data_IF_436379204572
#
_entry.id   IF_436379204572
#
_cell.length_a   1.000
_cell.length_b   1.000
_cell.length_c   1.000
_cell.angle_alpha   90.00
_cell.angle_beta   90.00
_cell.angle_gamma   90.00
#
_symmetry.space_group_name_H-M   'P 1'
#
loop_
_entity.id
_entity.type
_entity.pdbx_description
1 polymer ?
#
# COMPACT_ATOMS: atom_id res chain seq x y z
N UNK A 1 -14.02 13.30 8.42
CA UNK A 1 -14.96 13.63 9.53
C UNK A 1 -15.81 14.85 9.72
N UNK A 2 -15.74 15.89 10.12
CA UNK A 2 -16.86 16.72 9.78
C UNK A 2 -17.91 16.62 8.96
N UNK A 3 -17.28 16.85 7.85
CA UNK A 3 -18.17 16.09 6.43
C UNK A 3 -19.18 15.17 6.72
N UNK A 4 -18.44 13.75 7.00
CA UNK A 4 -19.07 12.36 7.03
C UNK A 4 -20.16 12.25 8.01
N UNK A 5 -19.97 13.07 9.50
CA UNK A 5 -20.71 13.32 10.02
C UNK A 5 -21.85 13.93 9.66
N UNK A 6 -22.40 14.83 9.00
CA UNK A 6 -23.02 15.69 8.06
C UNK A 6 -23.66 14.65 7.51
N UNK A 7 -23.24 13.57 7.27
CA UNK A 7 -24.00 13.08 6.00
C UNK A 7 -24.48 11.54 6.86
N UNK A 8 -24.74 11.23 8.47
CA UNK A 8 -24.44 10.81 8.96
C UNK A 8 -24.10 9.30 9.12
N UNK A 9 -22.35 9.78 8.95
CA UNK A 9 -21.29 8.45 9.00
C UNK A 9 -20.63 9.30 10.31
N UNK A 10 -20.86 9.01 11.32
CA UNK A 10 -20.30 9.19 12.62
C UNK A 10 -19.62 7.97 12.58
N UNK A 11 -18.14 7.99 13.34
CA UNK A 11 -16.99 7.48 13.97
C UNK A 11 -17.49 6.39 15.33
N UNK A 12 -17.55 5.07 15.39
CA UNK A 12 -17.38 4.43 16.58
C UNK A 12 -16.91 4.66 17.32
N UNK A 13 -17.23 5.86 18.85
CA UNK A 13 -16.20 5.99 19.96
C UNK A 13 -16.62 5.20 21.12
N UNK A 14 -17.44 5.02 21.43
CA UNK A 14 -17.90 3.96 22.34
C UNK A 14 -17.25 2.35 22.29
N UNK A 15 -17.41 1.62 23.03
CA UNK A 15 -16.60 -0.02 22.84
C UNK A 15 -18.29 -0.74 22.68
N UNK A 16 -18.11 -1.44 21.85
CA UNK A 16 -19.89 -2.01 21.42
C UNK A 16 -19.40 -2.34 19.83
N UNK A 17 -20.68 -3.56 19.45
CA UNK A 17 -20.51 -4.36 18.27
C UNK A 17 -21.58 -3.43 17.68
N UNK A 18 -21.41 -3.71 16.35
CA UNK A 18 -21.87 -3.15 15.23
C UNK A 18 -22.33 -4.25 14.12
N UNK A 19 -23.37 -4.75 13.87
CA UNK A 19 -23.15 -5.40 12.43
C UNK A 19 -24.02 -4.39 11.31
N UNK A 20 -22.62 -4.35 9.93
CA UNK A 20 -23.56 -3.16 8.93
C UNK A 20 -22.83 -3.44 7.65
N UNK A 21 -23.55 -3.42 6.72
CA UNK A 21 -22.91 -3.25 4.96
C UNK A 21 -21.80 -2.45 4.75
N UNK A 22 -21.24 -3.06 3.98
CA UNK A 22 -19.68 -1.90 3.83
C UNK A 22 -20.40 -1.60 2.26
N UNK A 23 -20.35 -0.21 2.53
CA UNK A 23 -20.63 0.38 1.55
C UNK A 23 -19.45 1.33 0.85
N UNK A 24 -18.95 2.07 1.20
CA UNK A 24 -16.93 2.20 0.80
C UNK A 24 -16.25 2.61 2.23
N UNK A 25 -14.47 2.58 1.29
CA UNK A 25 -13.82 2.60 2.41
C UNK A 25 -12.65 3.86 1.75
N UNK A 26 -12.48 4.50 2.21
CA UNK A 26 -11.08 5.68 1.95
C UNK A 26 -9.77 5.59 2.83
N UNK A 27 -8.56 5.96 2.13
CA UNK A 27 -7.69 6.19 2.89
C UNK A 27 -7.22 7.45 4.23
N UNK A 28 -7.12 7.58 5.53
CA UNK A 28 -7.25 8.34 6.08
C UNK A 28 -5.49 8.60 7.14
N UNK A 29 -5.93 9.47 7.88
CA UNK A 29 -4.93 9.29 9.07
C UNK A 29 -5.02 9.59 10.55
N UNK A 30 -5.18 8.65 10.85
CA UNK A 30 -5.72 9.07 13.12
C UNK A 30 -4.57 9.07 14.02
N UNK A 31 -4.44 9.38 14.75
CA UNK A 31 -3.86 9.64 16.26
C UNK A 31 -3.87 8.15 16.68
N UNK A 32 -2.91 7.86 17.02
CA UNK A 32 -2.43 6.56 17.90
C UNK A 32 -2.36 6.88 19.04
N UNK A 33 -2.61 5.83 20.39
CA UNK A 33 -1.78 6.24 21.50
C UNK A 33 -1.15 7.46 21.89
N UNK A 34 0.14 7.79 21.33
CA UNK A 34 1.42 8.44 21.30
C UNK A 34 1.13 9.63 20.98
N UNK A 35 -0.20 10.07 20.43
CA UNK A 35 -0.58 11.12 19.45
C UNK A 35 0.34 11.08 18.27
N UNK A 36 0.83 10.16 17.72
CA UNK A 36 1.54 9.92 16.28
C UNK A 36 0.31 9.68 15.28
N UNK A 37 0.47 10.19 14.15
CA UNK A 37 -0.27 9.79 12.65
C UNK A 37 0.43 8.75 12.46
N UNK A 38 -0.76 7.87 12.27
CA UNK A 38 -0.58 6.62 11.42
C UNK A 38 -1.28 6.47 10.26
N UNK A 39 -1.14 6.01 9.36
CA UNK A 39 -2.12 5.62 8.23
C UNK A 39 -3.17 4.41 8.72
N UNK A 40 -4.23 5.01 8.43
CA UNK A 40 -5.73 3.91 8.16
C UNK A 40 -6.63 3.86 7.27
N UNK A 41 -7.69 3.09 7.26
CA UNK A 41 -8.48 2.87 6.27
C UNK A 41 -10.03 3.16 6.83
N UNK A 42 -10.62 4.59 6.35
CA UNK A 42 -11.78 4.53 6.70
C UNK A 42 -12.88 3.83 6.35
N UNK A 43 -13.61 2.80 6.63
CA UNK A 43 -14.85 2.05 6.24
C UNK A 43 -16.21 2.52 6.82
N UNK A 44 -16.61 2.65 5.42
CA UNK A 44 -18.35 3.36 5.92
C UNK A 44 -19.39 2.16 5.69
N UNK A 45 -20.43 2.14 6.75
CA UNK A 45 -21.28 0.97 6.77
C UNK A 45 -23.00 1.78 7.08
N UNK A 46 -23.39 1.12 6.10
CA UNK A 46 -24.88 1.25 6.50
C UNK A 46 -25.77 0.17 7.16
N UNK A 47 -26.03 0.07 8.41
CA UNK A 47 -27.19 -0.55 9.51
C UNK A 47 -28.70 -1.33 8.45
N UNK A 48 -28.77 -2.11 8.99
CA UNK A 48 -30.15 -3.10 8.40
C UNK A 48 -31.62 -1.72 8.64
N UNK A 49 -31.73 -0.96 9.83
CA UNK A 49 -32.12 -0.13 10.23
C UNK A 49 -31.92 1.21 9.49
N UNK A 50 -31.17 1.64 8.13
CA UNK A 50 -30.88 2.34 7.60
C UNK A 50 -29.88 3.46 8.13
N UNK A 51 -29.52 3.07 9.29
CA UNK A 51 -28.68 3.63 10.23
C UNK A 51 -27.01 3.94 9.97
N UNK A 52 -26.04 4.84 9.84
CA UNK A 52 -24.70 4.87 8.97
C UNK A 52 -23.92 4.64 10.57
N UNK A 53 -22.75 4.59 10.14
CA UNK A 53 -21.36 4.76 10.62
C UNK A 53 -20.54 4.25 9.97
N UNK A 54 -18.82 4.87 10.57
CA UNK A 54 -17.95 4.42 10.08
C UNK A 54 -17.04 4.01 11.32
N UNK A 55 -15.90 3.19 10.92
CA UNK A 55 -14.68 3.27 11.90
C UNK A 55 -13.26 3.07 10.82
N UNK A 56 -12.58 3.72 11.57
CA UNK A 56 -11.03 3.35 11.30
C UNK A 56 -10.56 2.14 11.92
N UNK A 57 -9.89 1.37 10.32
CA UNK A 57 -9.00 0.61 10.68
C UNK A 57 -7.49 1.15 10.29
N UNK A 58 -6.54 0.67 11.55
CA UNK A 58 -5.06 1.41 11.24
C UNK A 58 -4.43 -0.09 10.63
N UNK A 59 -3.12 0.65 10.03
CA UNK A 59 -2.43 -0.68 8.97
C UNK A 59 -1.29 -0.27 8.26
N UNK A 60 -0.10 -0.57 8.74
CA UNK A 60 0.92 -0.13 8.25
C UNK A 60 1.45 -0.48 6.82
N UNK A 61 1.73 0.52 6.51
CA UNK A 61 2.21 0.30 4.87
C UNK A 61 3.15 -0.37 4.26
N UNK A 62 3.66 -1.17 3.99
CA UNK A 62 4.72 -2.19 3.58
C UNK A 62 5.02 -1.77 2.21
N UNK A 63 6.54 -2.54 1.94
CA UNK A 63 6.89 -2.92 0.62
C UNK A 63 7.83 -3.88 0.53
N UNK A 64 8.39 -4.50 -0.30
CA UNK A 64 9.69 -5.29 -0.26
C UNK A 64 10.82 -5.27 -1.10
N UNK A 65 12.04 -5.81 -0.08
CA UNK A 65 13.13 -5.49 -1.11
C UNK A 65 14.02 -6.89 -0.81
N UNK A 66 14.34 -7.31 -2.21
CA UNK A 66 15.59 -8.42 -2.29
C UNK A 66 17.18 -7.74 -2.03
N UNK A 67 17.42 -8.59 -1.76
CA UNK A 67 19.32 -8.44 -1.72
C UNK A 67 20.21 -9.62 -2.23
N UNK A 68 21.04 -8.87 -2.76
CA UNK A 68 22.00 -9.90 -2.81
C UNK A 68 22.08 -11.33 -1.55
N UNK A 69 22.57 -12.37 -1.78
CA UNK A 69 22.53 -13.61 -1.18
C UNK A 69 23.55 -12.94 0.07
N UNK A 70 22.84 -13.40 1.22
CA UNK A 70 23.44 -13.40 2.66
C UNK A 70 24.18 -11.61 3.17
N UNK A 71 23.45 -10.81 1.92
CA UNK A 71 23.66 -9.66 2.87
C UNK A 71 22.13 -9.36 3.56
N UNK A 72 21.25 -9.53 3.51
CA UNK A 72 20.02 -9.29 4.04
C UNK A 72 20.16 -8.69 5.60
N UNK A 73 20.51 -9.37 6.75
CA UNK A 73 21.66 -8.92 8.05
C UNK A 73 21.99 -7.25 7.87
N UNK A 74 22.97 -7.57 6.63
CA UNK A 74 24.12 -6.42 7.09
C UNK A 74 23.07 -4.84 6.03
N UNK A 75 22.11 -5.39 4.82
CA UNK A 75 21.05 -4.56 4.81
C UNK A 75 20.01 -3.87 5.54
N UNK A 76 19.73 -4.86 6.66
CA UNK A 76 18.79 -4.46 7.55
C UNK A 76 19.23 -3.34 8.73
N UNK A 77 19.89 -3.31 9.42
CA UNK A 77 21.30 -3.28 9.71
C UNK A 77 21.46 -1.37 9.35
N UNK A 78 22.09 -1.49 8.15
CA UNK A 78 21.98 -0.02 7.40
C UNK A 78 20.30 0.23 7.14
N UNK A 79 19.91 0.03 7.29
CA UNK A 79 18.19 0.44 6.57
C UNK A 79 17.56 0.96 8.02
N UNK A 80 17.96 0.17 8.77
CA UNK A 80 17.28 0.88 10.58
C UNK A 80 17.88 2.05 10.75
N UNK A 81 19.54 2.26 10.62
CA UNK A 81 20.18 3.86 11.13
C UNK A 81 19.81 4.33 10.11
N UNK A 82 19.90 4.31 8.59
CA UNK A 82 19.46 5.11 8.14
C UNK A 82 18.48 6.28 8.02
N UNK A 83 17.00 5.68 7.91
CA UNK A 83 15.74 5.76 7.67
C UNK A 83 14.97 5.52 9.33
N UNK A 84 15.85 5.52 10.82
CA UNK A 84 15.12 5.69 11.85
C UNK A 84 14.09 6.58 12.05
N UNK A 85 13.22 6.63 12.91
CA UNK A 85 12.13 7.06 12.44
C UNK A 85 10.94 7.49 11.82
N UNK A 86 11.59 6.59 9.87
CA UNK A 86 10.68 6.34 8.69
C UNK A 86 10.30 5.10 9.00
N UNK A 87 10.91 4.18 9.17
CA UNK A 87 10.75 2.74 9.10
C UNK A 87 10.29 2.33 10.66
N UNK A 88 8.61 1.75 10.64
CA UNK A 88 8.79 1.27 11.89
C UNK A 88 8.78 -0.27 12.10
N UNK A 89 8.69 -1.00 11.33
CA UNK A 89 9.41 -2.55 11.45
C UNK A 89 10.41 -3.24 10.31
N UNK A 90 11.09 -3.81 10.39
CA UNK A 90 11.98 -4.82 9.34
C UNK A 90 12.15 -5.92 8.96
N UNK A 91 11.61 -6.29 8.45
CA UNK A 91 11.26 -8.41 8.76
C UNK A 91 12.03 -8.88 7.88
N UNK A 92 12.48 -9.87 7.96
CA UNK A 92 12.86 -11.08 6.52
C UNK A 92 11.88 -12.17 6.74
N UNK A 93 11.69 -11.80 5.20
CA UNK A 93 10.34 -12.99 5.12
C UNK A 93 10.57 -13.54 4.01
N UNK A 94 10.62 -14.84 3.89
CA UNK A 94 10.56 -16.07 2.81
C UNK A 94 9.51 -15.46 1.40
N UNK A 95 9.51 -15.48 0.31
CA UNK A 95 8.28 -15.50 -0.87
C UNK A 95 8.67 -16.30 -1.84
N UNK A 96 7.73 -16.79 -2.57
CA UNK A 96 7.82 -17.07 -3.77
C UNK A 96 7.80 -16.47 -4.51
N UNK A 97 9.15 -16.09 -5.54
CA UNK A 97 9.57 -16.05 -6.65
C UNK A 97 9.17 -16.90 -7.94
N UNK A 98 8.38 -16.11 -8.75
CA UNK A 98 8.06 -16.71 -9.90
C UNK A 98 9.52 -16.55 -11.21
N UNK A 99 10.26 -15.21 -11.03
CA UNK A 99 11.73 -15.30 -11.87
C UNK A 99 13.17 -16.03 -11.44
N UNK A 100 12.48 -16.43 -10.32
CA UNK A 100 13.93 -17.59 -9.86
C UNK A 100 13.98 -18.73 -10.88
N UNK A 101 15.03 -19.41 -11.30
CA UNK A 101 15.19 -20.85 -12.09
C UNK A 101 14.71 -21.64 -11.16
N UNK A 102 13.73 -22.44 -11.32
CA UNK A 102 13.25 -23.54 -10.52
C UNK A 102 11.89 -23.48 -9.53
N UNK A 103 11.75 -22.48 -9.68
CA UNK A 103 10.54 -21.98 -8.88
C UNK A 103 9.58 -23.29 -8.78
N UNK A 104 8.90 -23.69 -9.38
CA UNK A 104 8.45 -24.69 -9.37
C UNK A 104 8.42 -25.81 -8.20
N UNK A 105 9.79 -25.96 -8.04
CA UNK A 105 10.22 -26.59 -6.57
C UNK A 105 10.09 -26.44 -5.44
N UNK A 106 9.29 -24.97 -5.62
CA UNK A 106 9.08 -24.40 -4.10
C UNK A 106 10.22 -23.75 -3.68
N UNK A 107 10.99 -23.12 -3.83
CA UNK A 107 11.76 -22.63 -4.31
C UNK A 107 11.29 -20.69 -3.56
N UNK A 108 12.08 -20.47 -2.29
CA UNK A 108 11.79 -19.40 -1.74
C UNK A 108 12.89 -18.33 -1.84
N UNK A 109 13.05 -17.28 -2.04
CA UNK A 109 13.76 -16.28 -1.86
C UNK A 109 13.38 -15.35 -0.40
N UNK A 110 14.55 -14.89 0.25
CA UNK A 110 14.47 -13.66 1.05
C UNK A 110 14.04 -12.47 0.66
N UNK A 111 12.88 -11.96 1.03
CA UNK A 111 13.13 -10.77 1.02
C UNK A 111 13.17 -9.64 2.56
N UNK A 112 13.65 -8.38 2.26
CA UNK A 112 13.18 -7.46 3.40
C UNK A 112 11.72 -6.82 3.16
N UNK A 113 10.82 -6.67 4.03
CA UNK A 113 9.55 -6.31 4.57
C UNK A 113 9.66 -4.67 5.25
N UNK A 114 9.93 -3.88 4.50
CA UNK A 114 9.96 -2.75 5.03
C UNK A 114 8.27 -2.05 5.60
N UNK A 115 8.34 -2.13 6.93
CA UNK A 115 6.78 -1.66 7.16
C UNK A 115 6.75 -0.08 7.94
N UNK A 116 6.05 0.58 7.87
CA UNK A 116 6.01 2.36 8.27
C UNK A 116 4.61 2.80 9.03
N UNK A 117 4.67 3.68 10.05
CA UNK A 117 3.54 4.46 10.06
C UNK A 117 2.63 5.10 9.11
N UNK A 118 3.15 6.16 8.43
CA UNK A 118 2.55 6.26 7.33
C UNK A 118 2.86 6.20 5.72
N UNK A 119 1.66 6.65 5.17
CA UNK A 119 2.22 6.50 3.83
C UNK A 119 2.90 7.36 3.14
N UNK A 120 3.20 8.53 3.58
CA UNK A 120 3.85 9.61 3.24
C UNK A 120 5.72 8.94 3.81
N UNK A 121 5.71 8.32 4.89
CA UNK A 121 7.03 7.98 5.03
C UNK A 121 7.48 6.99 3.60
N UNK A 122 6.65 5.68 3.70
CA UNK A 122 6.80 4.93 2.83
C UNK A 122 7.05 5.46 1.11
N UNK A 123 6.44 6.65 0.93
CA UNK A 123 6.70 7.58 -0.33
C UNK A 123 8.21 7.88 -0.06
N UNK A 124 8.35 8.36 0.63
CA UNK A 124 9.99 8.91 0.89
C UNK A 124 10.66 8.06 0.90
N UNK A 125 10.81 6.47 1.41
CA UNK A 125 12.12 5.71 1.78
C UNK A 125 12.28 5.43 0.10
N UNK A 126 10.72 5.08 -0.53
CA UNK A 126 10.65 4.65 -1.98
C UNK A 126 11.60 5.47 -2.33
N UNK A 127 11.41 6.86 -2.55
CA UNK A 127 12.24 8.17 -3.10
C UNK A 127 13.62 7.56 -3.30
N UNK A 128 14.08 7.61 -2.25
CA UNK A 128 15.62 7.15 -2.15
C UNK A 128 16.48 5.66 -2.37
N UNK A 129 15.63 4.80 -2.32
CA UNK A 129 15.79 3.13 -2.66
C UNK A 129 15.58 3.17 -3.57
N UNK A 130 14.70 3.69 -4.92
CA UNK A 130 14.16 2.73 -5.82
C UNK A 130 15.28 3.39 -7.27
N UNK A 131 15.75 4.64 -7.44
CA UNK A 131 17.04 4.97 -8.05
C UNK A 131 18.12 4.29 -7.84
N UNK A 132 18.26 3.86 -6.40
CA UNK A 132 19.34 3.05 -6.49
C UNK A 132 19.36 1.63 -7.10
N UNK A 133 17.97 0.79 -6.64
CA UNK A 133 17.92 -0.60 -7.28
C UNK A 133 17.77 -0.30 -8.72
N UNK A 134 17.39 0.65 -9.21
CA UNK A 134 17.43 0.73 -10.87
C UNK A 134 18.88 0.95 -11.31
N UNK A 135 20.06 1.92 -10.72
CA UNK A 135 21.19 1.42 -10.98
C UNK A 135 22.38 -0.06 -10.85
N UNK A 136 21.27 -0.57 -9.74
CA UNK A 136 22.27 -1.60 -8.98
C UNK A 136 21.85 -2.64 -10.41
N UNK A 137 20.69 -3.04 -11.19
CA UNK A 137 19.98 -4.08 -12.45
C UNK A 137 20.80 -3.56 -13.19
N UNK A 138 21.05 -1.98 -13.65
CA UNK A 138 21.48 -1.83 -14.89
C UNK A 138 23.38 -2.51 -14.87
N UNK A 139 24.03 -1.57 -13.79
CA UNK A 139 25.43 -2.97 -13.33
C UNK A 139 24.92 -4.05 -13.80
N UNK A 140 24.58 -4.99 -12.98
CA UNK A 140 24.46 -6.23 -12.60
C UNK A 140 24.26 -6.72 -14.29
N UNK A 141 23.14 -6.39 -15.27
CA UNK A 141 22.90 -6.28 -16.95
C UNK A 141 24.18 -6.36 -17.04
N UNK A 142 24.74 -5.09 -17.20
CA UNK A 142 26.05 -4.93 -17.92
C UNK A 142 27.43 -6.13 -17.78
N UNK A 143 27.44 -6.32 -16.58
CA UNK A 143 28.36 -6.96 -16.04
C UNK A 143 28.07 -8.60 -16.37
N UNK A 144 26.94 -8.95 -16.72
CA UNK A 144 26.46 -10.35 -17.23
C UNK A 144 26.79 -10.27 -18.58
N UNK A 145 26.64 -9.15 -19.77
CA UNK A 145 26.57 -9.01 -20.69
C UNK A 145 28.49 -9.09 -20.92
N UNK A 146 28.75 -8.28 -20.37
CA UNK A 146 30.65 -8.26 -20.41
C UNK A 146 31.24 -9.96 -20.17
N UNK A 147 31.10 -10.19 -19.25
CA UNK A 147 31.28 -11.60 -18.51
C UNK A 147 30.96 -12.53 -19.24
N UNK A 148 29.95 -13.02 -20.21
CA UNK A 148 29.09 -13.73 -21.22
C UNK A 148 29.49 -13.39 -22.55
N UNK A 149 30.25 -12.12 -22.57
CA UNK A 149 31.00 -11.78 -23.99
C UNK A 149 32.33 -12.62 -23.55
N UNK A 150 33.39 -12.09 -22.33
CA UNK A 150 34.60 -12.65 -21.92
C UNK A 150 34.80 -14.25 -21.75
N UNK A 151 33.49 -14.47 -21.47
CA UNK A 151 33.47 -16.10 -21.55
C UNK A 151 33.38 -16.89 -22.93
N UNK A 152 32.71 -16.29 -23.87
CA UNK A 152 32.63 -16.75 -24.58
C UNK A 152 34.09 -16.58 -25.90
N UNK A 153 34.80 -15.35 -25.61
CA UNK A 153 35.85 -15.23 -26.46
C UNK A 153 36.81 -15.95 -25.31
N UNK A 154 36.95 -16.50 -24.52
CA UNK A 154 37.82 -17.56 -23.58
C UNK A 154 37.81 -18.52 -23.37
N UNK A 155 37.08 -19.22 -24.48
CA UNK A 155 36.53 -20.37 -24.41
C UNK A 155 37.98 -21.28 -23.73
N UNK A 156 38.48 -21.64 -23.08
CA UNK A 156 39.94 -22.24 -22.18
C UNK A 156 40.79 -21.71 -21.28
N UNK A 157 40.20 -20.73 -20.23
CA UNK A 157 40.64 -20.08 -19.12
C UNK A 157 40.67 -19.81 -18.05
N UNK A 158 40.71 -20.59 -16.92
CA UNK A 158 40.24 -20.13 -15.46
C UNK A 158 40.36 -18.78 -15.45
N UNK A 159 39.93 -17.80 -14.85
CA UNK A 159 40.26 -16.66 -14.20
C UNK A 159 39.24 -16.59 -12.62
N UNK A 160 40.36 -16.80 -11.55
CA UNK A 160 40.01 -16.89 -10.54
C UNK A 160 39.75 -15.46 -9.94
N UNK A 161 38.87 -15.01 -9.31
CA UNK A 161 38.58 -13.61 -9.09
C UNK A 161 39.15 -12.97 -7.52
N UNK A 162 39.76 -12.03 -7.66
CA UNK A 162 40.61 -11.47 -6.71
C UNK A 162 39.39 -11.03 -5.63
N UNK A 163 39.59 -11.17 -4.09
CA UNK A 163 38.54 -10.53 -3.31
C UNK A 163 40.03 -10.12 -2.09
N UNK A 164 40.05 -9.00 -2.17
CA UNK A 164 40.42 -8.00 -0.98
C UNK A 164 40.13 -6.46 -1.40
N UNK A 165 39.50 -5.92 -0.12
CA UNK A 165 39.63 -4.94 0.26
C UNK A 165 38.49 -3.74 0.92
N UNK A 166 38.60 -4.39 2.15
CA UNK A 166 39.09 -3.32 3.02
C UNK A 166 38.53 -2.52 3.82
N UNK A 167 37.29 -2.44 4.52
CA UNK A 167 36.75 -1.65 5.88
C UNK A 167 36.62 -0.36 5.43
N UNK A 168 36.76 0.45 4.53
CA UNK A 168 36.21 2.09 4.65
C UNK A 168 34.79 2.39 3.59
N UNK A 169 34.72 1.58 2.46
CA UNK A 169 33.73 1.70 2.31
C UNK A 169 31.98 1.31 2.76
N UNK A 170 32.42 0.47 4.36
CA UNK A 170 31.18 -0.16 4.36
C UNK A 170 29.48 0.76 5.19
N UNK A 171 29.21 1.98 4.62
CA UNK A 171 28.40 2.35 5.10
C UNK A 171 27.41 3.22 3.59
N UNK A 172 27.99 3.26 2.31
CA UNK A 172 27.51 3.86 1.36
C UNK A 172 27.23 2.49 0.48
N UNK A 173 27.84 1.35 0.55
CA UNK A 173 27.87 -0.08 0.20
C UNK A 173 26.48 -0.88 0.21
N UNK A 174 25.88 -0.73 0.83
CA UNK A 174 24.52 -1.64 1.10
C UNK A 174 23.74 -1.15 0.47
N UNK A 175 23.55 -0.08 -0.40
CA UNK A 175 22.45 0.38 -0.77
C UNK A 175 22.69 -0.08 -2.34
N UNK A 176 23.89 -0.85 -2.55
CA UNK A 176 24.45 -1.23 -4.02
C UNK A 176 24.13 -3.10 -3.51
N UNK A 177 23.67 -3.55 -2.98
CA UNK A 177 23.46 -4.64 -2.23
C UNK A 177 21.85 -4.83 -2.24
N UNK A 178 21.04 -3.69 -2.85
CA UNK A 178 19.52 -3.81 -2.93
C UNK A 178 19.71 -4.12 -4.61
N UNK A 179 18.82 -5.15 -4.87
CA UNK A 179 19.07 -5.71 -6.08
C UNK A 179 17.31 -5.66 -6.58
N UNK A 180 16.18 -5.78 -6.07
CA UNK A 180 14.72 -5.59 -6.42
C UNK A 180 14.29 -4.96 -5.53
N UNK A 181 12.85 -4.59 -6.03
CA UNK A 181 11.98 -3.66 -5.08
C UNK A 181 10.45 -4.39 -5.74
N UNK A 182 9.41 -4.62 -4.64
CA UNK A 182 8.20 -5.94 -5.28
C UNK A 182 7.15 -4.99 -3.71
N UNK A 183 6.66 -4.51 -4.87
CA UNK A 183 4.80 -4.72 -4.01
C UNK A 183 4.97 -2.91 -3.83
N UNK A 184 5.94 -1.89 -4.32
CA UNK A 184 5.66 -0.96 -3.86
C UNK A 184 5.13 -0.41 -4.56
N UNK A 185 4.39 -0.22 -5.30
CA UNK A 185 3.30 0.58 -6.30
C UNK A 185 1.83 0.14 -5.99
N UNK A 186 1.24 -0.75 -4.81
CA UNK A 186 -0.05 -1.42 -4.32
C UNK A 186 -0.43 -0.12 -3.75
N UNK A 187 -1.75 0.08 -4.11
CA UNK A 187 -2.65 1.95 -3.26
C UNK A 187 -2.83 0.88 -1.83
N UNK A 188 -2.47 1.69 -1.43
CA UNK A 188 -2.60 1.69 0.65
C UNK A 188 -3.98 1.15 0.73
N UNK A 189 -5.35 1.50 0.25
CA UNK A 189 -6.59 1.04 0.08
C UNK A 189 -6.91 -0.24 0.14
N UNK A 190 -6.39 -0.36 -1.18
CA UNK A 190 -6.00 -2.26 -1.70
C UNK A 190 -5.37 -2.93 -1.09
N UNK A 191 -4.31 -2.73 -0.40
CA UNK A 191 -2.90 -3.29 -0.08
C UNK A 191 -3.86 -3.90 1.71
N UNK A 192 -4.54 -2.97 2.29
CA UNK A 192 -5.61 -3.52 3.47
C UNK A 192 -6.90 -4.33 2.97
N UNK A 193 -7.19 -4.38 1.39
CA UNK A 193 -8.55 -5.17 1.59
C UNK A 193 -8.39 -6.62 1.56
N UNK A 194 -7.18 -6.60 0.56
CA UNK A 194 -5.75 -7.85 -0.05
C UNK A 194 -5.51 -8.72 1.06
N UNK A 195 -5.01 -8.20 2.11
CA UNK A 195 -4.42 -8.54 3.63
C UNK A 195 -5.45 -9.08 4.04
N UNK A 196 -6.64 -8.13 4.77
CA UNK A 196 -7.43 -8.55 5.41
C UNK A 196 -8.48 -8.97 4.77
N UNK A 197 -8.78 -9.39 3.66
CA UNK A 197 -9.39 -9.68 3.30
C UNK A 197 -10.80 -8.93 3.16
N UNK A 198 -10.81 -7.52 3.59
CA UNK A 198 -12.18 -6.56 3.21
C UNK A 198 -12.43 -5.76 1.78
N UNK A 199 -13.97 -6.45 1.72
CA UNK A 199 -14.67 -5.93 0.25
C UNK A 199 -15.67 -5.07 0.54
N UNK A 200 -16.36 -4.67 -0.09
CA UNK A 200 -17.32 -3.32 -0.38
C UNK A 200 -18.32 -4.05 -0.40
N UNK A 201 -19.34 -4.24 -0.50
CA UNK A 201 -20.68 -4.91 -1.21
C UNK A 201 -20.78 -6.01 -0.41
N UNK A 202 -20.25 -6.09 1.17
CA UNK A 202 -20.61 -7.22 2.21
C UNK A 202 -20.83 -7.28 3.50
N UNK A 203 -21.42 -8.08 4.49
CA UNK A 203 -22.31 -7.96 5.70
C UNK A 203 -20.54 -7.91 6.44
N UNK A 204 -20.30 -6.79 7.45
CA UNK A 204 -19.67 -7.32 8.46
C UNK A 204 -19.94 -7.41 10.09
N UNK A 205 -19.63 -7.44 10.89
CA UNK A 205 -19.57 -7.43 12.08
C UNK A 205 -18.68 -6.84 12.71
N UNK A 206 -18.72 -5.37 12.49
CA UNK A 206 -17.41 -4.68 13.59
C UNK A 206 -17.52 -4.12 15.04
N UNK A 207 -16.73 -4.61 15.76
CA UNK A 207 -16.03 -4.82 17.16
C UNK A 207 -15.28 -3.73 17.45
N UNK A 208 -15.32 -2.34 18.21
CA UNK A 208 -14.31 -1.26 18.26
C UNK A 208 -14.74 -1.96 20.39
N UNK A 209 -13.25 -2.08 20.58
CA UNK A 209 -12.57 -1.76 21.78
C UNK A 209 -12.45 -0.52 23.17
N UNK A 210 -12.70 0.40 21.95
CA UNK A 210 -11.73 1.69 23.02
C UNK A 210 -10.75 2.02 21.69
N UNK A 211 -9.88 2.96 22.41
CA UNK A 211 -9.04 3.64 21.08
C UNK A 211 -7.74 2.72 21.27
N UNK A 212 -7.65 1.74 22.05
CA UNK A 212 -6.60 0.86 23.17
C UNK A 212 -6.12 -0.46 21.87
N UNK A 213 -6.95 -1.01 21.02
CA UNK A 213 -7.15 -1.62 20.30
C UNK A 213 -7.60 -1.69 18.89
N UNK A 214 -6.76 -1.59 17.70
CA UNK A 214 -7.81 -1.64 16.39
C UNK A 214 -8.75 -2.63 16.23
N UNK A 215 -10.07 -1.52 15.77
CA UNK A 215 -11.42 -2.21 15.29
C UNK A 215 -11.54 -3.90 14.32
N UNK A 216 -12.36 -4.85 15.06
CA UNK A 216 -12.44 -5.67 14.30
C UNK A 216 -12.93 -6.17 13.80
N UNK A 217 -12.96 -6.45 12.31
CA UNK A 217 -14.32 -6.28 11.19
C UNK A 217 -14.05 -7.55 10.55
N UNK A 218 -15.26 -8.34 10.95
CA UNK A 218 -14.99 -9.75 10.40
C UNK A 218 -16.68 -10.16 9.65
N UNK A 219 -16.53 -10.77 8.56
CA UNK A 219 -17.24 -10.86 7.31
C UNK A 219 -18.36 -11.60 7.72
N UNK A 220 -20.02 -11.11 7.66
CA UNK A 220 -20.63 -11.90 7.87
C UNK A 220 -21.47 -12.86 6.56
N UNK A 221 -20.97 -13.93 6.33
CA UNK A 221 -21.75 -14.99 5.35
C UNK A 221 -23.04 -15.35 4.42
N UNK A 222 -23.37 -15.53 6.21
CA UNK A 222 -25.21 -15.81 6.29
C UNK A 222 -26.18 -14.63 6.54
N UNK A 223 -25.39 -13.00 5.94
CA UNK A 223 -25.88 -12.36 5.20
C UNK A 223 -26.26 -11.79 4.00
N UNK A 224 -26.97 -12.07 3.00
CA UNK A 224 -26.87 -12.00 1.60
C UNK A 224 -27.99 -10.82 0.93
N UNK A 225 -28.65 -10.55 1.77
CA UNK A 225 -29.84 -9.58 1.38
C UNK A 225 -29.17 -7.86 1.50
N UNK A 226 -28.96 -7.46 0.75
CA UNK A 226 -28.36 -5.75 0.46
C UNK A 226 -29.24 -4.69 1.26
N UNK A 227 -28.72 -3.88 1.69
CA UNK A 227 -29.79 -2.83 2.02
C UNK A 227 -29.46 -2.42 1.11
N UNK A 228 -30.79 -1.48 0.71
CA UNK A 228 -30.90 -0.08 -0.11
C UNK A 228 -30.42 1.09 0.33
N UNK A 229 -28.95 1.45 -0.40
CA UNK A 229 -28.53 2.70 -0.01
C UNK A 229 -29.05 3.95 -1.09
N UNK A 230 -29.53 4.87 -0.47
CA UNK A 230 -29.82 6.48 -0.76
C UNK A 230 -29.03 6.56 -2.43
N UNK A 231 -29.59 6.76 -3.77
CA UNK A 231 -28.76 6.74 -4.88
C UNK A 231 -29.43 8.01 -5.72
N UNK A 232 -28.72 9.20 -5.97
CA UNK A 232 -28.98 10.12 -6.11
C UNK A 232 -28.32 10.00 -7.48
N UNK A 233 -29.26 10.76 -8.57
CA UNK A 233 -28.47 10.87 -10.12
C UNK A 233 -29.33 12.12 -10.49
N UNK A 234 -27.88 13.29 -10.97
CA UNK A 234 -28.16 14.35 -11.53
C UNK A 234 -27.55 14.74 -12.89
N UNK A 235 -28.06 15.23 -14.16
CA UNK A 235 -27.43 15.60 -14.66
C UNK A 235 -27.83 17.22 -14.91
N UNK A 236 -26.84 18.17 -15.56
CA UNK A 236 -26.85 19.05 -15.51
C UNK A 236 -26.44 19.72 -17.18
N UNK A 237 -27.17 20.82 -17.38
CA UNK A 237 -27.39 21.40 -18.59
C UNK A 237 -27.00 22.98 -18.85
N UNK A 238 -26.23 23.43 -19.49
CA UNK A 238 -25.74 24.40 -19.37
C UNK A 238 -25.55 25.49 -21.14
N UNK A 239 -25.58 27.09 -20.48
CA UNK A 239 -25.21 28.01 -21.89
C UNK A 239 -23.68 27.10 -22.58
N UNK A 240 -23.90 27.27 -23.79
CA UNK A 240 -22.66 26.93 -24.40
C UNK A 240 -22.96 27.96 -26.22
N UNK A 241 -21.24 28.74 -26.65
CA UNK A 241 -21.48 29.39 -27.34
C UNK A 241 -21.92 28.21 -29.18
N UNK A 242 -21.96 28.86 -29.73
CA UNK A 242 -22.19 28.30 -31.22
C UNK A 242 -20.59 27.57 -31.73
N UNK A 243 -21.01 26.11 -32.32
CA UNK A 243 -19.87 25.61 -32.64
C UNK A 243 -18.64 25.33 -31.57
N UNK A 244 -18.87 25.70 -30.03
CA UNK A 244 -18.13 25.57 -28.84
C UNK A 244 -18.73 24.50 -27.76
N UNK A 245 -17.56 24.25 -27.23
CA UNK A 245 -18.22 23.22 -25.61
C UNK A 245 -18.30 24.52 -25.07
N UNK A 246 -19.36 23.88 -24.11
CA UNK A 246 -19.26 24.86 -22.70
C UNK A 246 -18.32 25.42 -22.07
N UNK A 247 -17.66 26.92 -21.38
CA UNK A 247 -16.47 27.13 -20.67
C UNK A 247 -17.30 27.53 -19.32
N UNK A 248 -16.78 27.25 -18.21
CA UNK A 248 -17.13 27.42 -17.20
C UNK A 248 -16.77 28.65 -16.73
N UNK A 249 -16.36 29.46 -16.95
CA UNK A 249 -15.56 30.58 -16.66
C UNK A 249 -17.52 31.96 -17.16
N UNK A 250 -17.39 31.13 -18.17
CA UNK A 250 -18.29 32.50 -19.40
C UNK A 250 -20.04 31.97 -19.23
N UNK A 251 -19.96 30.71 -19.58
CA UNK A 251 -20.98 29.93 -19.80
C UNK A 251 -22.02 29.65 -18.34
N UNK A 252 -23.15 29.79 -18.20
CA UNK A 252 -24.26 29.61 -16.83
C UNK A 252 -24.67 28.24 -16.89
N UNK A 253 -25.31 27.26 -15.76
CA UNK A 253 -26.05 26.30 -15.66
C UNK A 253 -27.22 26.62 -15.56
N UNK A 254 -27.52 26.14 -16.77
CA UNK A 254 -29.73 26.80 -17.15
C UNK A 254 -30.31 26.02 -16.04
N UNK A 255 -29.95 24.56 -16.01
CA UNK A 255 -30.68 23.01 -15.33
C UNK A 255 -29.96 22.67 -14.66
N UNK A 256 -30.43 21.71 -13.70
CA UNK A 256 -29.78 20.95 -12.87
C UNK A 256 -31.26 20.21 -12.97
N UNK A 257 -31.22 18.88 -13.22
CA UNK A 257 -31.99 17.54 -13.26
C UNK A 257 -31.44 16.68 -12.46
N UNK A 258 -32.25 16.08 -11.26
CA UNK A 258 -32.06 14.87 -10.76
C UNK A 258 -33.45 14.18 -10.18
N UNK A 259 -32.93 12.91 -10.17
CA UNK A 259 -33.68 11.41 -9.24
C UNK A 259 -32.81 11.17 -8.08
N UNK A 260 -33.70 10.75 -6.98
CA UNK A 260 -33.47 10.17 -5.91
C UNK A 260 -34.27 8.92 -5.88
N UNK A 261 -33.35 7.73 -5.46
CA UNK A 261 -34.31 6.19 -5.60
C UNK A 261 -35.36 5.71 -6.75
N UNK A 262 -35.43 7.07 -7.57
CA UNK A 262 -35.95 5.85 -9.34
C UNK A 262 -37.58 7.18 -9.15
#
# INVERSE_FOLDING_TARGET
>A
DDMDARFGFERMKEPGEKTGWLINMHPTEILDEDRRMISAVDYYFIQEDGSRFKVALPFKPYFYIATRKNCEREVISYLSKKFQGKVAKLEMLPKEDLDLPNHLVGLKRNYIKLSFNTVDDLIKVKREIAPAVRKNREREQSNDSYTSMLSSALSGGNVTSAYDDGMSKSIVDQLENIVDMREYDVPYHVRLSIDLKIHVAHWYNIRYRGSAFPSEIVRREDLVERPDPVVLAFDIETTKLPLKFPDAETDQIMMISYMIDG
#
